data_IF_438326496841
#
_entry.id   IF_438326496841
#
_cell.length_a   1.000
_cell.length_b   1.000
_cell.length_c   1.000
_cell.angle_alpha   90.00
_cell.angle_beta   90.00
_cell.angle_gamma   90.00
#
_symmetry.space_group_name_H-M   'P 1'
#
loop_
_entity.id
_entity.type
_entity.pdbx_description
1 polymer ?
#
# COMPACT_ATOMS: atom_id res chain seq x y z
N UNK A 1 10.28 -10.11 -10.30
CA UNK A 1 11.08 -8.67 -10.35
C UNK A 1 11.68 -8.01 -8.98
N UNK A 2 12.73 -7.37 -8.62
CA UNK A 2 13.26 -6.63 -8.07
C UNK A 2 12.82 -4.89 -7.77
N UNK A 3 12.97 -4.09 -7.02
CA UNK A 3 12.54 -3.00 -6.63
C UNK A 3 12.39 -1.88 -7.42
N UNK A 4 13.75 -2.20 -8.44
CA UNK A 4 14.47 -1.08 -9.08
C UNK A 4 13.60 -1.28 -10.37
N UNK A 5 13.53 -2.55 -10.93
CA UNK A 5 12.31 -2.83 -11.78
C UNK A 5 11.15 -2.44 -11.57
N UNK A 6 10.81 -2.77 -10.67
CA UNK A 6 9.76 -2.13 -10.42
C UNK A 6 9.36 -0.74 -9.95
N UNK A 7 10.29 0.01 -9.61
CA UNK A 7 10.65 1.82 -9.46
C UNK A 7 10.53 2.06 -11.26
N UNK A 8 11.00 1.48 -12.21
CA UNK A 8 11.23 2.05 -13.96
C UNK A 8 9.50 1.84 -13.77
N UNK A 9 8.52 0.82 -14.13
CA UNK A 9 7.89 0.47 -14.61
C UNK A 9 6.74 1.63 -13.76
N UNK A 10 6.88 1.92 -12.17
CA UNK A 10 5.95 3.05 -11.43
C UNK A 10 6.62 4.59 -12.21
N UNK A 11 7.26 4.39 -12.45
CA UNK A 11 7.92 5.63 -13.33
C UNK A 11 7.51 6.17 -14.74
N UNK A 12 6.94 4.62 -15.30
CA UNK A 12 6.12 4.94 -16.62
C UNK A 12 4.55 4.98 -16.29
N UNK A 13 4.06 4.78 -15.72
CA UNK A 13 2.48 4.97 -15.36
C UNK A 13 1.83 6.35 -15.10
N UNK A 14 0.96 6.37 -15.75
CA UNK A 14 0.16 7.78 -16.13
C UNK A 14 -0.26 8.17 -14.61
N UNK A 15 -0.41 9.60 -14.47
CA UNK A 15 -0.54 9.77 -13.66
C UNK A 15 -1.36 11.14 -13.11
N UNK A 16 -2.87 11.28 -12.73
CA UNK A 16 -3.64 12.74 -12.86
C UNK A 16 -3.37 13.51 -12.02
N UNK A 17 -3.52 14.19 -12.30
CA UNK A 17 -2.84 15.42 -11.13
C UNK A 17 -4.28 15.31 -9.83
N UNK A 18 -3.11 15.63 -9.06
CA UNK A 18 -3.61 15.18 -7.64
C UNK A 18 -3.63 13.53 -7.36
N UNK A 19 -2.98 12.87 -7.90
CA UNK A 19 -3.03 11.33 -7.76
C UNK A 19 -1.84 10.67 -7.25
N UNK A 20 -1.55 10.25 -6.01
CA UNK A 20 0.15 10.31 -5.35
C UNK A 20 0.74 8.88 -7.45
N UNK A 21 2.16 9.89 -7.25
CA UNK A 21 2.72 8.86 -8.08
C UNK A 21 3.15 7.50 -7.61
N UNK A 22 3.88 6.67 -7.84
CA UNK A 22 3.98 5.55 -7.53
C UNK A 22 5.70 6.28 -6.67
N UNK A 23 5.73 5.85 -5.37
CA UNK A 23 6.86 5.79 -4.71
C UNK A 23 7.90 4.87 -4.54
N UNK A 24 9.13 4.79 -4.37
CA UNK A 24 9.92 3.59 -3.69
C UNK A 24 9.18 2.29 -3.10
N UNK A 25 8.18 3.07 -1.62
CA UNK A 25 7.64 2.19 -0.87
C UNK A 25 6.55 1.51 -1.97
N UNK A 26 6.07 2.23 -2.95
CA UNK A 26 5.22 1.40 -3.44
C UNK A 26 5.78 0.16 -4.58
N UNK A 27 7.15 0.75 -5.13
CA UNK A 27 7.67 0.06 -5.82
C UNK A 27 8.34 -1.26 -4.93
N UNK A 28 8.81 -1.49 -3.83
CA UNK A 28 8.73 -2.24 -2.97
C UNK A 28 7.51 -3.04 -2.38
N UNK A 29 6.90 -2.89 -1.55
CA UNK A 29 5.63 -3.13 -2.19
C UNK A 29 5.15 -4.24 -3.20
N UNK A 30 4.92 -3.41 -4.55
CA UNK A 30 5.17 -4.67 -5.87
C UNK A 30 5.92 -5.57 -5.80
N UNK A 31 7.32 -5.90 -5.31
CA UNK A 31 8.54 -6.29 -5.77
C UNK A 31 7.81 -7.38 -4.62
N UNK A 32 7.02 -7.03 -3.34
CA UNK A 32 6.69 -8.55 -2.17
C UNK A 32 5.15 -9.28 -2.67
N UNK A 33 4.94 -8.72 -3.77
CA UNK A 33 4.03 -9.20 -4.46
C UNK A 33 3.96 -10.73 -5.14
N UNK A 34 4.82 -11.30 -5.33
CA UNK A 34 5.77 -12.25 -5.88
C UNK A 34 4.37 -13.79 -5.81
N UNK A 35 4.39 -14.10 -4.83
CA UNK A 35 3.09 -15.53 -3.99
C UNK A 35 1.74 -14.76 -4.00
N UNK A 36 1.44 -14.14 -5.15
CA UNK A 36 -0.20 -13.61 -5.25
C UNK A 36 -0.92 -14.41 -6.29
N UNK A 37 -0.04 -15.83 -6.88
CA UNK A 37 -0.73 -16.84 -7.89
C UNK A 37 -2.41 -17.01 -6.94
N UNK A 38 -3.12 -17.32 -7.79
CA UNK A 38 -5.00 -17.89 -7.81
C UNK A 38 -5.32 -16.74 -6.74
N UNK A 39 -5.02 -15.78 -5.85
CA UNK A 39 -5.46 -15.16 -4.91
C UNK A 39 -6.53 -14.02 -5.48
N UNK A 40 -7.39 -13.65 -4.31
CA UNK A 40 -8.41 -12.70 -4.99
C UNK A 40 -7.64 -11.51 -3.95
N UNK A 41 -6.84 -9.95 -4.77
CA UNK A 41 -6.27 -8.95 -3.59
C UNK A 41 -7.02 -7.96 -4.16
N UNK A 42 -6.74 -7.03 -2.74
CA UNK A 42 -7.41 -5.94 -2.65
C UNK A 42 -6.15 -5.29 -2.49
N UNK A 43 -5.51 -3.98 -3.56
CA UNK A 43 -4.81 -3.03 -3.57
C UNK A 43 -5.99 -1.53 -3.03
N UNK A 44 -5.56 -1.53 -1.67
CA UNK A 44 -6.21 -0.71 -0.87
C UNK A 44 -5.02 1.00 -0.81
N UNK A 45 -6.32 1.51 -1.39
CA UNK A 45 -5.25 2.91 -1.68
C UNK A 45 -4.29 3.19 -3.05
N UNK A 46 -5.18 2.25 -4.16
CA UNK A 46 -4.26 1.78 -5.28
C UNK A 46 -3.77 2.53 -6.19
N UNK A 47 -3.89 4.17 -6.04
CA UNK A 47 -3.30 5.58 -6.65
C UNK A 47 -2.80 5.12 -8.29
N UNK A 48 -2.02 5.33 -8.83
CA UNK A 48 -1.72 5.42 -9.96
C UNK A 48 -1.79 3.59 -10.48
N UNK A 49 -1.63 2.53 -9.60
CA UNK A 49 -2.36 1.12 -9.67
C UNK A 49 -0.82 0.38 -9.96
N UNK A 50 0.46 0.37 -8.98
CA UNK A 50 1.86 -0.15 -9.14
C UNK A 50 1.57 -1.81 -8.69
N UNK A 51 0.56 -1.85 -7.62
CA UNK A 51 0.60 -2.64 -6.73
C UNK A 51 -0.45 -4.01 -7.28
N UNK A 52 -1.98 -3.19 -7.96
CA UNK A 52 -2.36 -3.91 -8.79
C UNK A 52 -1.40 -4.19 -10.14
N UNK A 53 -0.79 -4.00 -10.96
CA UNK A 53 -0.25 -4.26 -11.94
C UNK A 53 0.82 -5.71 -11.40
N UNK A 54 1.84 -5.79 -10.12
CA UNK A 54 1.91 -6.38 -9.58
C UNK A 54 1.48 -7.64 -9.49
N UNK A 55 0.75 -7.67 -8.52
CA UNK A 55 -0.33 -8.55 -8.23
C UNK A 55 -0.71 -9.85 -9.28
N UNK A 56 -1.65 -8.59 -10.54
CA UNK A 56 -2.39 -9.06 -11.73
C UNK A 56 -0.69 -9.95 -12.42
N UNK A 57 0.38 -9.09 -12.77
CA UNK A 57 1.82 -9.91 -13.01
C UNK A 57 1.97 -11.21 -12.41
N UNK A 58 1.51 -11.63 -11.45
CA UNK A 58 2.25 -12.52 -10.61
C UNK A 58 1.28 -13.54 -10.20
N UNK A 59 0.02 -13.72 -11.09
CA UNK A 59 -1.19 -14.56 -11.32
C UNK A 59 -2.25 -14.29 -10.48
N UNK A 60 -2.41 -13.15 -9.78
CA UNK A 60 -3.80 -12.99 -8.91
C UNK A 60 -4.97 -13.42 -9.80
N UNK A 61 -5.78 -14.49 -9.27
CA UNK A 61 -7.36 -14.42 -10.09
C UNK A 61 -7.59 -13.31 -10.03
N UNK A 62 -8.17 -12.68 -9.43
CA UNK A 62 -8.72 -11.60 -9.11
C UNK A 62 -8.25 -10.34 -8.32
N UNK A 63 -8.26 -8.87 -8.82
CA UNK A 63 -7.82 -7.30 -7.93
C UNK A 63 -9.21 -6.91 -8.20
N UNK A 64 -8.87 -6.52 -7.03
CA UNK A 64 -10.06 -5.31 -6.35
C UNK A 64 -9.43 -3.96 -6.08
N UNK A 65 -9.12 -2.93 -7.32
CA UNK A 65 -7.98 -1.84 -6.79
C UNK A 65 -9.47 -0.95 -6.05
N UNK A 66 -9.23 -0.59 -5.18
CA UNK A 66 -9.83 0.46 -4.10
C UNK A 66 -9.04 2.31 -4.02
N UNK A 67 -9.95 3.05 -3.60
CA UNK A 67 -9.66 4.61 -3.81
C UNK A 67 -10.77 4.89 -3.34
N UNK A 68 -10.40 6.22 -2.70
CA UNK A 68 -11.70 7.38 -2.46
C UNK A 68 -11.44 8.35 -3.80
N UNK A 69 -10.15 8.42 -4.75
CA UNK A 69 -10.35 9.25 -5.57
C UNK A 69 -10.66 8.47 -6.82
N UNK A 70 -11.97 8.85 -7.91
CA UNK A 70 -12.26 8.11 -8.91
C UNK A 70 -11.03 8.57 -10.20
N UNK A 71 -10.58 9.32 -10.18
CA UNK A 71 -8.86 9.81 -10.87
C UNK A 71 -7.83 8.45 -10.47
N UNK A 72 -7.95 8.34 -9.36
CA UNK A 72 -6.63 6.74 -8.91
C UNK A 72 -7.32 5.72 -9.70
N UNK A 73 -8.86 5.42 -9.78
CA UNK A 73 -9.13 4.12 -9.97
C UNK A 73 -9.15 4.13 -11.55
N UNK A 74 -9.39 5.25 -12.46
CA UNK A 74 -9.09 5.05 -13.95
C UNK A 74 -7.64 5.45 -14.59
N UNK A 75 -7.04 5.92 -13.56
CA UNK A 75 -5.74 5.42 -13.82
C UNK A 75 -5.13 3.87 -13.72
N UNK A 76 -5.36 3.45 -12.48
CA UNK A 76 -5.13 2.60 -12.18
C UNK A 76 -5.86 1.47 -13.53
N UNK A 77 -7.04 1.37 -13.98
CA UNK A 77 -7.20 0.70 -15.24
C UNK A 77 -6.96 0.79 -16.46
N UNK A 78 -6.58 2.23 -16.42
CA UNK A 78 -5.98 2.68 -17.59
C UNK A 78 -4.32 1.99 -17.73
N UNK A 79 -3.40 2.36 -17.03
CA UNK A 79 -2.03 1.61 -16.41
C UNK A 79 -2.07 0.01 -16.25
N UNK A 80 -2.94 -0.81 -15.68
CA UNK A 80 -3.25 -1.76 -16.07
C UNK A 80 -3.49 -2.56 -17.27
N UNK A 81 -4.57 -2.03 -17.98
CA UNK A 81 -4.91 -2.09 -19.33
C UNK A 81 -3.18 -2.08 -20.45
N UNK A 82 -2.22 -0.88 -20.20
CA UNK A 82 -1.44 -0.69 -20.79
C UNK A 82 -0.21 -1.47 -20.90
N UNK A 83 -0.19 -1.78 -19.52
CA UNK A 83 0.87 -2.68 -19.39
C UNK A 83 0.82 -4.07 -19.25
N UNK A 84 -0.12 -4.57 -18.85
CA UNK A 84 -0.60 -6.52 -18.97
C UNK A 84 -1.45 -6.49 -20.25
N UNK A 85 -2.37 -5.34 -20.81
CA UNK A 85 -3.08 -5.78 -21.59
C UNK A 85 -4.71 -6.35 -21.25
N UNK A 86 -5.91 -6.52 -22.12
CA UNK A 86 -7.14 -6.73 -21.94
C UNK A 86 -7.16 -7.68 -20.69
N UNK A 87 -6.14 -8.66 -20.93
CA UNK A 87 -6.76 -10.31 -20.39
C UNK A 87 -6.93 -9.65 -18.87
N UNK A 88 -5.83 -8.92 -17.98
CA UNK A 88 -5.48 -8.59 -17.28
C UNK A 88 -6.01 -7.75 -16.68
N UNK A 89 -6.28 -6.92 -17.11
CA UNK A 89 -8.06 -5.79 -17.12
C UNK A 89 -9.56 -6.20 -17.07
N UNK A 90 -9.46 -7.88 -17.22
CA UNK A 90 -10.74 -7.97 -17.05
C UNK A 90 -10.89 -8.81 -16.04
N UNK A 91 -9.70 -8.71 -15.00
CA UNK A 91 -9.48 -9.60 -13.90
C UNK A 91 -9.26 -8.39 -12.59
N UNK A 92 -9.90 -7.31 -12.92
CA UNK A 92 -9.55 -5.81 -12.44
C UNK A 92 -11.13 -5.82 -12.33
N UNK A 93 -11.64 -5.52 -10.29
CA UNK A 93 -13.02 -4.47 -10.34
C UNK A 93 -11.84 -3.10 -9.92
N UNK A 94 -12.83 -1.98 -9.82
CA UNK A 94 -12.56 -0.93 -9.63
C UNK A 94 -13.69 0.05 -8.25
N UNK A 95 -13.33 -0.14 -6.69
CA UNK A 95 -14.10 -0.04 -6.08
C UNK A 95 -13.89 1.28 -5.36
N UNK A 96 -14.68 2.50 -5.80
CA UNK A 96 -14.59 3.69 -4.89
C UNK A 96 -15.31 3.94 -3.76
N UNK A 97 -14.25 3.75 -2.44
CA UNK A 97 -14.75 3.95 -1.58
C UNK A 97 -13.12 4.44 -0.51
N UNK A 98 -13.77 5.26 0.81
CA UNK A 98 -12.50 5.09 1.88
C UNK A 98 -12.30 3.84 2.75
N UNK A 99 -11.08 3.46 3.33
CA UNK A 99 -11.15 2.13 3.78
C UNK A 99 -11.76 2.17 5.12
N UNK A 100 -12.46 2.54 5.48
CA UNK A 100 -13.53 2.45 6.50
C UNK A 100 -14.79 1.57 5.79
N UNK A 101 -14.85 1.12 4.61
CA UNK A 101 -15.67 0.32 3.88
C UNK A 101 -15.09 -1.15 3.89
N UNK A 102 -14.01 -1.14 4.02
CA UNK A 102 -13.24 -2.37 3.17
C UNK A 102 -13.55 -3.67 3.92
N UNK A 103 -14.88 -3.71 4.84
CA UNK A 103 -14.73 -4.89 5.65
C UNK A 103 -16.07 -5.81 4.56
N UNK A 104 -17.05 -5.60 3.89
CA UNK A 104 -17.61 -6.23 3.16
C UNK A 104 -16.86 -7.01 1.63
N UNK A 105 -15.53 -6.64 1.70
CA UNK A 105 -14.75 -7.04 0.53
C UNK A 105 -13.69 -8.26 1.03
N UNK A 106 -14.52 -9.41 0.65
CA UNK A 106 -13.75 -10.48 1.44
C UNK A 106 -12.24 -11.08 -0.16
N UNK A 107 -11.50 -11.10 0.52
CA UNK A 107 -10.25 -11.39 0.40
C UNK A 107 -9.06 -12.53 0.88
N UNK A 108 -8.20 -12.93 -0.11
CA UNK A 108 -6.84 -13.53 0.68
C UNK A 108 -6.07 -12.69 0.59
N UNK A 109 -6.01 -11.66 0.16
CA UNK A 109 -4.59 -10.40 0.54
C UNK A 109 -5.05 -9.22 0.32
N UNK A 110 -5.04 -8.75 1.66
CA UNK A 110 -5.26 -6.80 1.32
C UNK A 110 -3.30 -6.37 1.31
N UNK A 111 -3.40 -5.45 0.30
CA UNK A 111 -2.18 -4.80 0.34
C UNK A 111 -2.39 -3.45 0.14
N UNK A 112 -1.28 -2.82 1.28
CA UNK A 112 -1.50 -1.36 1.21
C UNK A 112 -0.44 -0.63 1.47
N UNK A 113 -0.06 0.70 1.08
CA UNK A 113 0.81 1.39 1.05
C UNK A 113 0.71 2.60 1.57
N UNK A 114 0.03 2.47 3.10
CA UNK A 114 -0.83 4.08 3.45
C UNK A 114 0.37 5.53 3.51
N UNK A 115 -0.26 6.39 3.83
CA UNK A 115 0.12 7.57 4.27
C UNK A 115 0.78 6.91 5.66
N UNK A 116 2.33 7.36 5.84
CA UNK A 116 2.85 7.00 6.83
C UNK A 116 3.79 8.10 7.64
N UNK A 117 3.33 9.29 7.21
CA UNK A 117 4.14 10.17 7.76
C UNK A 117 3.39 10.94 9.36
N UNK A 118 4.37 10.93 10.34
CA UNK A 118 3.97 11.20 11.46
C UNK A 118 3.91 12.90 11.41
N UNK A 119 2.57 13.35 12.19
CA UNK A 119 1.84 15.27 11.92
C UNK A 119 3.14 15.70 12.12
N UNK A 120 4.27 15.35 13.07
CA UNK A 120 5.11 16.56 13.16
C UNK A 120 5.85 17.02 12.04
N UNK A 121 5.94 15.68 11.00
CA UNK A 121 6.68 15.31 9.27
C UNK A 121 5.85 16.10 8.46
N UNK A 122 5.21 16.83 8.41
CA UNK A 122 4.03 17.56 7.37
C UNK A 122 4.27 18.47 7.05
N UNK A 123 5.07 19.13 7.87
CA UNK A 123 5.32 21.15 7.48
C UNK A 123 6.43 20.84 6.70
N UNK A 124 7.14 19.78 6.74
CA UNK A 124 8.58 19.34 5.46
C UNK A 124 7.86 19.36 4.16
N UNK A 125 6.42 18.77 3.95
CA UNK A 125 6.02 18.75 2.78
C UNK A 125 5.81 19.34 1.95
N UNK A 126 5.68 20.21 0.75
CA UNK A 126 5.51 21.06 -0.22
C UNK A 126 3.68 21.27 -0.01
N UNK A 127 3.36 22.53 0.51
CA UNK A 127 1.86 22.58 0.66
C UNK A 127 0.76 21.61 -0.34
N UNK A 128 1.01 21.77 -1.24
CA UNK A 128 0.61 21.34 -2.32
C UNK A 128 0.61 19.97 -2.74
N UNK A 129 1.11 19.11 -1.77
CA UNK A 129 1.22 17.60 -1.34
C UNK A 129 0.81 17.28 -0.24
N UNK A 130 0.52 17.79 0.65
CA UNK A 130 0.77 17.75 1.87
C UNK A 130 -0.85 16.87 2.40
N UNK A 131 -2.26 17.21 1.53
CA UNK A 131 -3.19 15.83 1.28
C UNK A 131 -2.46 14.54 0.72
N UNK A 132 -1.51 14.28 -0.09
CA UNK A 132 -1.24 12.92 -0.30
C UNK A 132 -0.45 12.16 1.12
N UNK A 133 0.21 12.98 1.80
CA UNK A 133 0.73 12.53 2.56
C UNK A 133 0.47 12.62 4.50
N UNK A 134 -0.68 12.99 4.35
CA UNK A 134 -1.67 13.54 5.52
C UNK A 134 -2.46 11.95 5.61
N UNK A 135 -2.48 11.47 7.13
CA UNK A 135 -2.88 10.21 7.10
C UNK A 135 -2.27 9.39 8.74
N UNK A 136 -0.92 9.45 8.11
CA UNK A 136 -0.32 9.11 9.40
C UNK A 136 -0.28 9.19 10.84
N UNK A 137 -1.01 10.14 11.13
CA UNK A 137 -1.56 10.38 12.64
C UNK A 137 -0.07 10.98 13.06
N UNK A 138 -0.30 11.10 14.50
CA UNK A 138 0.78 11.36 15.48
C UNK A 138 2.07 10.75 15.32
N UNK A 139 1.91 9.30 15.37
CA UNK A 139 2.92 8.28 15.20
C UNK A 139 3.23 7.45 13.60
N UNK A 140 2.86 8.13 12.48
CA UNK A 140 2.94 7.31 11.44
C UNK A 140 1.99 6.36 11.02
N UNK A 141 1.13 5.71 12.24
CA UNK A 141 0.21 4.26 11.99
C UNK A 141 -1.22 4.60 11.96
N UNK A 142 -1.66 5.65 11.75
CA UNK A 142 -3.23 5.97 11.98
C UNK A 142 -3.94 5.16 10.81
N UNK A 143 -3.23 5.36 9.76
CA UNK A 143 -3.93 4.98 8.37
C UNK A 143 -3.74 3.29 8.67
N UNK A 144 -2.79 2.50 8.90
CA UNK A 144 -2.55 1.53 9.16
C UNK A 144 -3.89 0.91 10.17
N UNK A 145 -3.66 1.33 11.30
CA UNK A 145 -5.36 1.06 12.02
C UNK A 145 -6.34 1.25 11.79
N UNK A 146 -6.62 2.41 10.50
CA UNK A 146 -7.83 2.53 10.08
C UNK A 146 -8.01 1.13 8.89
N UNK A 147 -7.08 0.87 8.42
CA UNK A 147 -7.81 -0.30 6.98
C UNK A 147 -7.11 -1.99 8.35
N UNK A 148 -6.76 -2.13 9.31
CA UNK A 148 -6.76 -3.04 10.15
C UNK A 148 -7.83 -2.94 10.91
N UNK A 149 -8.76 -2.30 11.51
CA UNK A 149 -9.62 -2.40 11.76
C UNK A 149 -10.66 -2.78 11.04
N UNK A 150 -10.52 -2.62 9.51
CA UNK A 150 -11.87 -2.36 8.58
C UNK A 150 -11.48 -3.67 7.56
N UNK A 151 -10.04 -3.83 7.21
CA UNK A 151 -10.16 -5.19 6.40
C UNK A 151 -11.02 -6.57 6.58
N UNK A 152 -11.59 -6.71 5.22
CA UNK A 152 -12.17 -8.02 5.24
C UNK A 152 -11.48 -8.99 4.83
N UNK A 153 -10.23 -9.08 4.32
CA UNK A 153 -9.17 -9.36 4.24
C UNK A 153 -8.68 -10.92 4.98
N UNK A 154 -8.15 -11.91 5.03
CA UNK A 154 -7.50 -12.63 5.54
C UNK A 154 -6.08 -13.02 6.14
N UNK A 155 -5.40 -11.78 5.57
CA UNK A 155 -4.10 -11.53 5.20
C UNK A 155 -3.65 -9.99 4.79
N UNK A 156 -2.77 -9.09 5.84
CA UNK A 156 -2.80 -7.42 4.93
C UNK A 156 -1.30 -8.00 5.66
N UNK A 157 -0.79 -7.13 3.89
CA UNK A 157 0.99 -6.74 3.25
C UNK A 157 0.41 -5.00 3.63
N UNK A 158 1.81 -5.03 4.37
CA UNK A 158 1.81 -3.34 4.64
C UNK A 158 3.25 -2.93 4.39
N UNK A 159 3.61 -1.85 3.53
CA UNK A 159 4.72 -1.12 3.66
C UNK A 159 5.02 -0.25 5.11
N UNK A 160 5.89 -0.26 5.94
CA UNK A 160 6.15 0.70 6.86
C UNK A 160 7.52 1.13 7.25
N UNK A 161 8.16 2.45 7.61
CA UNK A 161 9.64 2.93 8.28
C UNK A 161 9.75 1.72 9.41
N UNK A 162 10.80 0.64 9.44
CA UNK A 162 11.42 0.38 10.45
C UNK A 162 11.54 1.27 11.90
N UNK A 163 11.69 2.60 11.85
CA UNK A 163 11.49 3.34 13.13
C UNK A 163 9.56 3.49 13.36
N UNK A 164 8.63 2.87 12.74
CA UNK A 164 7.47 2.70 13.14
C UNK A 164 7.32 1.35 13.96
N UNK A 165 6.95 1.35 15.07
CA UNK A 165 6.86 0.39 16.39
C UNK A 165 5.39 0.30 16.41
N UNK A 166 5.32 -1.06 15.40
CA UNK A 166 3.63 -1.90 15.69
C UNK A 166 3.73 -2.52 17.36
N UNK A 167 2.99 -1.95 18.06
CA UNK A 167 2.34 -2.93 18.91
C UNK A 167 1.42 -4.04 18.99
N UNK A 168 1.52 -5.00 18.78
CA UNK A 168 0.21 -6.37 18.23
C UNK A 168 -0.69 -5.99 19.42
N UNK A 169 -0.55 -4.96 20.53
CA UNK A 169 -1.70 -5.71 21.06
C UNK A 169 -2.63 -4.62 21.13
N UNK A 170 -2.39 -3.32 19.74
CA UNK A 170 -3.11 -2.75 19.00
C UNK A 170 -4.01 -3.19 18.17
N UNK A 171 -3.63 -4.23 17.67
CA UNK A 171 -4.77 -5.15 16.28
C UNK A 171 -5.35 -6.51 16.43
N UNK A 172 -6.35 -6.10 17.54
CA UNK A 172 -7.15 -7.38 18.32
C UNK A 172 -7.90 -8.14 17.12
N UNK A 173 -7.69 -9.56 17.10
CA UNK A 173 -8.10 -9.94 16.06
C UNK A 173 -7.13 -10.37 14.65
N UNK A 174 -5.68 -9.65 15.12
CA UNK A 174 -4.42 -10.09 14.11
C UNK A 174 -3.15 -10.87 14.32
N UNK A 175 -2.49 -11.28 13.99
CA UNK A 175 -1.56 -11.96 14.39
C UNK A 175 -0.49 -10.53 14.91
N UNK A 176 0.89 -11.11 15.95
CA UNK A 176 2.21 -10.27 15.52
C UNK A 176 2.28 -10.02 14.28
N UNK A 177 2.89 -8.69 13.81
CA UNK A 177 3.00 -8.24 12.18
C UNK A 177 4.37 -8.70 12.11
N UNK A 178 4.99 -9.38 10.99
CA UNK A 178 5.54 -10.24 10.66
C UNK A 178 6.50 -9.71 9.20
N UNK A 179 7.40 -9.36 9.50
CA UNK A 179 8.64 -8.55 8.48
C UNK A 179 8.96 -9.57 7.45
N UNK A 180 8.15 -9.87 6.50
CA UNK A 180 8.57 -10.66 5.56
C UNK A 180 9.25 -10.35 4.54
N UNK A 181 9.75 -8.86 4.39
CA UNK A 181 11.09 -8.30 3.68
C UNK A 181 11.19 -7.05 4.29
N UNK A 182 12.84 -6.69 4.06
CA UNK A 182 13.57 -5.56 4.22
C UNK A 182 14.15 -4.89 3.36
N UNK A 183 13.68 -4.11 3.50
CA UNK A 183 15.21 -2.55 2.31
C UNK A 183 15.54 -1.55 3.26
N UNK A 184 16.91 -0.87 2.50
CA UNK A 184 17.21 0.71 2.94
C UNK A 184 16.47 1.28 1.57
N UNK A 185 15.77 2.33 1.91
CA UNK A 185 15.59 3.28 0.97
C UNK A 185 15.73 5.06 1.15
N UNK A 186 16.42 5.67 0.62
CA UNK A 186 16.69 6.97 0.58
C UNK A 186 15.46 7.54 1.18
N UNK A 187 15.62 8.05 2.43
CA UNK A 187 14.62 9.46 2.67
C UNK A 187 15.23 10.81 2.26
N UNK A 188 14.04 11.58 2.39
CA UNK A 188 14.52 12.82 1.95
C UNK A 188 15.48 13.57 3.31
N UNK A 189 16.48 14.53 2.72
CA UNK A 189 16.95 14.90 3.96
C UNK A 189 16.43 15.61 5.02
N UNK A 190 15.12 16.65 4.95
CA UNK A 190 14.23 17.10 5.46
C UNK A 190 14.05 16.24 6.56
N UNK A 191 13.77 14.86 6.43
CA UNK A 191 13.26 13.75 7.66
C UNK A 191 14.52 13.26 8.49
N UNK A 192 15.88 13.23 7.65
CA UNK A 192 16.87 13.14 8.90
C UNK A 192 16.93 14.09 9.80
N UNK A 193 16.77 15.48 9.31
CA UNK A 193 16.50 16.68 10.07
C UNK A 193 15.95 16.89 11.61
N UNK A 194 14.38 16.45 10.89
CA UNK A 194 13.24 16.25 12.19
C UNK A 194 13.51 15.08 12.96
N UNK A 195 14.38 13.70 12.52
CA UNK A 195 14.17 12.15 12.92
C UNK A 195 15.62 11.87 13.00
N UNK A 196 16.61 12.54 13.63
CA UNK A 196 17.77 11.75 13.82
C UNK A 196 18.14 9.99 13.42
N UNK A 197 17.27 9.63 14.40
CA UNK A 197 17.71 8.40 14.32
C UNK A 197 16.69 7.43 13.21
N UNK A 198 16.08 8.05 12.38
CA UNK A 198 15.78 7.33 10.97
C UNK A 198 16.69 6.56 10.23
N UNK A 199 16.68 5.61 10.08
CA UNK A 199 17.48 4.44 9.87
C UNK A 199 16.76 4.35 8.34
N UNK A 200 16.33 5.25 7.55
CA UNK A 200 16.22 4.69 5.99
C UNK A 200 15.68 3.33 5.43
N UNK A 201 15.76 2.41 6.86
CA UNK A 201 14.96 0.73 6.39
C UNK A 201 13.44 0.71 6.39
N UNK A 202 12.85 0.38 5.83
CA UNK A 202 11.32 0.24 5.31
C UNK A 202 11.10 -1.34 5.27
N UNK A 203 10.38 -1.78 5.50
CA UNK A 203 9.66 -3.20 6.11
C UNK A 203 8.69 -3.28 5.04
N UNK A 204 8.61 -4.81 4.56
CA UNK A 204 7.25 -5.27 4.27
C UNK A 204 6.70 -6.43 5.32
N UNK A 205 5.51 -5.81 6.10
CA UNK A 205 5.10 -6.50 7.17
C UNK A 205 3.51 -7.43 6.95
N UNK A 206 3.74 -8.51 7.27
CA UNK A 206 1.90 -9.27 7.08
C UNK A 206 1.83 -9.51 8.53
N UNK A 207 0.57 -9.50 8.36
CA UNK A 207 -0.38 -9.79 9.66
C UNK A 207 -1.39 -10.92 9.20
N UNK A 208 -1.89 -11.42 9.56
CA UNK A 208 -2.93 -12.75 9.63
C UNK A 208 -4.28 -12.48 10.68
N UNK A 209 -5.45 -12.94 9.92
CA UNK A 209 -6.32 -12.31 11.06
C UNK A 209 -6.24 -14.25 11.76
N UNK A 210 -6.82 -13.64 12.73
CA UNK A 210 -6.45 -14.99 14.14
C UNK A 210 -7.93 -15.74 13.96
N UNK A 211 -8.21 -16.82 14.02
CA UNK A 211 -9.47 -17.10 14.30
C UNK A 211 -9.84 -17.03 15.58
N UNK A 212 -11.04 -16.32 15.47
CA UNK A 212 -11.95 -16.39 16.84
C UNK A 212 -11.77 -18.21 17.38
N UNK A 213 -11.24 -18.51 18.09
CA UNK A 213 -11.67 -19.78 19.28
C UNK A 213 -12.75 -19.69 19.21
N UNK A 214 -13.39 -20.83 18.56
CA UNK A 214 -15.34 -20.77 18.72
C UNK A 214 -15.42 -21.67 20.21
#
# INVERSE_FOLDING_TARGET
MDIEQWAEIGGTLQTSDGVHRPSRFSAFLAAGMDDCGDLTVIDAGCGAGLVAVAALQAGARHVVAQDYDPKALHDTARNVTRVLGSRARARLTLWEADWSRLRPMKADLLAVNPPQRPAALLPAVPQNQRHLHDGGGPDGLAAIRLVLRHAGAGRVRTTAAAALRFDTREFPGWSAPRCVAMTELPYDPAWRALVPDLLGQVGIWELHRECADG
#
